data_IF_501307373541
#
_entry.id   IF_501307373541
#
_cell.length_a   1.000
_cell.length_b   1.000
_cell.length_c   1.000
_cell.angle_alpha   90.00
_cell.angle_beta   90.00
_cell.angle_gamma   90.00
#
_symmetry.space_group_name_H-M   'P 1'
#
loop_
_entity.id
_entity.type
_entity.pdbx_description
1 polymer ?
#
# COMPACT_ATOMS: atom_id res chain seq x y z
N UNK A 1 -48.55 6.08 -27.39
CA UNK A 1 -47.05 5.84 -26.22
C UNK A 1 -45.90 5.01 -26.19
N UNK A 2 -45.11 5.73 -26.94
CA UNK A 2 -43.77 4.59 -27.75
C UNK A 2 -42.86 4.44 -26.30
N UNK A 3 -42.57 3.55 -26.31
CA UNK A 3 -41.21 3.20 -25.46
C UNK A 3 -39.99 3.58 -25.84
N UNK A 4 -39.42 4.73 -25.39
CA UNK A 4 -37.91 5.04 -25.65
C UNK A 4 -37.11 3.43 -25.42
N UNK A 5 -35.90 3.25 -26.00
CA UNK A 5 -35.07 2.27 -25.43
C UNK A 5 -33.64 3.49 -24.59
N UNK A 6 -33.70 2.86 -23.65
CA UNK A 6 -32.26 3.80 -22.58
C UNK A 6 -31.60 2.55 -23.27
N UNK A 7 -30.75 3.24 -24.54
CA UNK A 7 -29.24 3.02 -24.66
C UNK A 7 -28.42 3.00 -23.28
N UNK A 8 -28.14 2.44 -22.94
CA UNK A 8 -27.05 1.69 -22.16
C UNK A 8 -25.38 2.40 -22.90
N UNK A 9 -24.88 3.81 -22.62
CA UNK A 9 -24.19 4.31 -23.43
C UNK A 9 -22.97 3.56 -22.30
N UNK A 10 -22.23 2.09 -23.24
CA UNK A 10 -21.39 1.70 -22.73
C UNK A 10 -19.97 2.49 -22.93
N UNK A 11 -19.71 3.41 -21.92
CA UNK A 11 -18.31 3.86 -22.29
C UNK A 11 -16.89 2.72 -22.39
N UNK A 12 -16.68 2.69 -23.54
CA UNK A 12 -15.68 1.80 -24.36
C UNK A 12 -14.26 1.83 -23.26
N UNK A 13 -14.11 2.42 -22.23
CA UNK A 13 -12.79 2.02 -21.73
C UNK A 13 -13.23 2.40 -19.96
N UNK A 14 -13.27 1.26 -19.73
CA UNK A 14 -13.37 0.79 -18.50
C UNK A 14 -12.14 1.30 -17.69
N UNK A 15 -12.14 2.85 -17.09
CA UNK A 15 -10.95 3.31 -16.13
C UNK A 15 -10.54 3.03 -14.80
N UNK A 16 -9.79 1.66 -14.59
CA UNK A 16 -9.70 1.13 -13.75
C UNK A 16 -8.82 1.96 -13.05
N UNK A 17 -9.00 3.11 -12.63
CA UNK A 17 -7.95 3.61 -11.49
C UNK A 17 -7.91 2.68 -10.32
N UNK A 18 -6.26 2.03 -10.41
CA UNK A 18 -5.51 1.62 -9.01
C UNK A 18 -5.05 2.97 -9.15
N UNK A 19 -5.15 3.86 -7.90
CA UNK A 19 -4.31 3.65 -6.94
C UNK A 19 -4.15 3.06 -6.24
N UNK A 20 -2.82 2.84 -6.81
CA UNK A 20 -1.89 1.53 -5.96
C UNK A 20 -2.15 1.89 -4.06
N UNK A 21 -3.57 1.96 -4.02
CA UNK A 21 -3.53 1.77 -2.47
C UNK A 21 -3.32 0.20 -2.29
N UNK A 22 -3.11 -0.71 -2.92
CA UNK A 22 -2.55 -2.33 -2.85
C UNK A 22 -1.92 -2.82 -2.48
N UNK A 23 -0.96 -1.70 -1.31
CA UNK A 23 0.56 -1.95 -0.77
C UNK A 23 0.68 -1.03 -0.07
N UNK A 24 -0.35 -0.51 1.11
CA UNK A 24 -0.22 0.96 1.75
C UNK A 24 0.55 0.22 3.17
N UNK A 25 2.13 -0.07 2.92
CA UNK A 25 3.04 -0.04 4.37
C UNK A 25 3.53 1.56 4.97
N UNK A 26 2.02 1.19 5.54
CA UNK A 26 2.35 2.54 6.84
C UNK A 26 1.95 4.16 6.62
N UNK A 27 0.96 4.76 7.48
CA UNK A 27 0.76 6.28 7.01
C UNK A 27 2.18 6.57 7.67
N UNK A 28 1.93 8.07 6.98
CA UNK A 28 3.20 8.77 7.39
C UNK A 28 4.12 9.02 8.69
N UNK A 29 5.26 8.31 8.60
CA UNK A 29 5.70 8.56 10.08
C UNK A 29 5.36 7.62 11.23
N UNK A 30 4.85 6.38 10.86
CA UNK A 30 4.07 5.77 12.07
C UNK A 30 4.78 4.03 11.82
N UNK A 31 4.62 3.59 13.09
CA UNK A 31 5.39 1.88 13.52
C UNK A 31 4.45 1.30 12.53
N UNK A 32 4.60 -0.12 12.40
CA UNK A 32 3.44 -0.80 11.67
C UNK A 32 2.57 -1.03 12.66
N UNK A 33 0.88 -1.12 12.11
CA UNK A 33 -0.05 -1.06 12.91
C UNK A 33 0.27 -2.55 13.74
N UNK A 34 0.35 -3.64 13.03
CA UNK A 34 0.83 -4.67 13.17
C UNK A 34 1.78 -5.10 15.11
N UNK A 35 2.89 -4.67 14.62
CA UNK A 35 3.53 -4.16 16.05
C UNK A 35 3.25 -3.31 17.59
N UNK A 36 3.37 -2.17 16.83
CA UNK A 36 2.35 -0.61 18.06
C UNK A 36 1.39 -0.39 18.11
N UNK A 37 0.56 -0.59 17.13
CA UNK A 37 -0.77 -0.17 16.91
C UNK A 37 -0.27 1.43 16.51
N UNK A 38 -1.55 1.95 15.34
CA UNK A 38 -1.70 3.26 14.86
C UNK A 38 -2.42 4.40 15.53
N UNK A 39 -2.51 5.30 16.20
CA UNK A 39 -3.45 5.60 16.60
C UNK A 39 -4.11 6.87 15.46
N UNK A 40 -3.82 6.88 14.84
CA UNK A 40 -3.92 7.88 13.73
C UNK A 40 -4.11 9.51 13.91
N UNK A 41 -2.89 9.62 15.12
CA UNK A 41 -2.87 11.15 15.58
C UNK A 41 -4.40 11.37 16.44
N UNK A 42 -4.85 10.26 16.78
CA UNK A 42 -6.26 10.73 17.49
C UNK A 42 -5.91 10.49 18.77
N UNK A 43 -5.33 11.25 19.96
CA UNK A 43 -4.41 11.60 21.00
C UNK A 43 -4.81 10.75 22.47
N UNK A 44 -6.31 10.90 22.20
CA UNK A 44 -7.63 10.01 23.13
C UNK A 44 -6.89 8.39 23.41
N UNK A 45 -6.57 7.54 22.19
CA UNK A 45 -6.09 6.15 22.12
C UNK A 45 -4.68 5.92 22.31
N UNK A 46 -4.67 5.31 22.83
CA UNK A 46 -3.26 4.56 23.09
C UNK A 46 -2.97 3.54 22.03
N UNK A 47 -1.60 3.69 21.22
CA UNK A 47 -0.99 2.68 20.47
C UNK A 47 -1.12 1.45 20.68
N UNK A 48 -0.77 0.91 21.88
CA UNK A 48 -1.45 -0.55 22.41
C UNK A 48 -2.99 -1.05 22.56
N UNK A 49 -3.24 -0.23 22.50
CA UNK A 49 -5.13 -0.06 22.71
C UNK A 49 -5.63 -0.63 21.35
N UNK A 50 -5.32 0.59 20.52
CA UNK A 50 -5.75 0.42 18.89
C UNK A 50 -5.16 -1.08 18.27
N UNK A 51 -3.83 -1.25 18.51
CA UNK A 51 -3.21 -2.63 17.93
C UNK A 51 -4.25 -3.96 17.80
N UNK A 52 -4.91 -3.90 18.82
CA UNK A 52 -5.50 -5.14 18.72
C UNK A 52 -7.27 -4.90 17.61
N UNK A 53 -7.51 -3.72 17.65
CA UNK A 53 -8.45 -3.79 16.38
C UNK A 53 -7.32 -3.61 15.18
N UNK A 54 -6.72 -3.39 14.95
CA UNK A 54 -5.64 -3.40 13.80
C UNK A 54 -5.18 -4.87 13.59
N UNK A 55 -4.60 -5.73 14.31
CA UNK A 55 -4.81 -6.71 14.12
C UNK A 55 -6.12 -7.66 14.02
N UNK A 56 -7.03 -7.17 13.90
CA UNK A 56 -7.83 -7.99 13.76
C UNK A 56 -8.83 -7.77 12.33
N UNK A 57 -8.00 -6.79 11.65
CA UNK A 57 -8.32 -6.49 10.19
C UNK A 57 -7.13 -6.94 9.60
N UNK A 58 -8.29 -8.26 8.63
CA UNK A 58 -7.22 -9.12 7.94
C UNK A 58 -6.51 -8.20 6.92
N UNK A 59 -7.24 -7.14 6.42
CA UNK A 59 -6.32 -6.00 5.57
C UNK A 59 -4.88 -5.67 5.57
N UNK A 60 -4.85 -5.93 7.21
CA UNK A 60 -3.43 -5.62 7.59
C UNK A 60 -1.91 -6.12 7.56
N UNK A 61 -2.54 -7.87 7.50
CA UNK A 61 -1.95 -8.97 7.35
C UNK A 61 -1.05 -9.22 6.07
N UNK A 62 -2.53 -8.85 4.98
CA UNK A 62 -2.88 -9.15 3.48
C UNK A 62 -1.70 -8.11 2.78
N UNK A 63 -1.48 -6.48 3.49
CA UNK A 63 -0.95 -5.62 2.69
C UNK A 63 0.75 -5.89 3.60
N UNK A 64 1.14 -6.61 3.75
CA UNK A 64 2.81 -6.81 4.29
C UNK A 64 3.31 -6.92 2.61
N UNK A 65 4.59 -6.71 3.23
CA UNK A 65 5.49 -6.40 2.00
C UNK A 65 5.65 -7.46 0.99
N UNK A 66 5.61 -7.67 0.24
CA UNK A 66 5.65 -8.68 -1.24
C UNK A 66 7.03 -8.90 -1.79
N UNK A 67 7.70 -9.92 -2.17
CA UNK A 67 9.29 -10.35 -2.63
C UNK A 67 8.54 -10.04 -4.22
N UNK A 68 7.78 -9.81 -4.90
CA UNK A 68 7.67 -8.96 -5.85
C UNK A 68 8.11 -7.34 -6.45
N UNK A 69 8.18 -6.95 -5.23
CA UNK A 69 7.96 -5.33 -4.84
C UNK A 69 9.55 -5.22 -3.78
N UNK A 70 9.98 -5.92 -3.53
CA UNK A 70 10.97 -6.04 -2.34
C UNK A 70 12.01 -7.40 -2.13
N UNK A 71 13.40 -6.52 -1.93
CA UNK A 71 14.48 -7.74 -2.24
C UNK A 71 13.86 -9.02 -0.82
N UNK A 72 14.06 -10.09 -0.86
CA UNK A 72 14.12 -10.99 -0.05
C UNK A 72 15.27 -10.53 1.34
N UNK A 73 16.46 -9.86 0.85
CA UNK A 73 17.37 -9.68 2.04
C UNK A 73 16.88 -8.08 2.91
N UNK A 74 16.13 -7.77 2.81
CA UNK A 74 15.54 -6.03 2.71
C UNK A 74 15.14 -6.31 3.52
N UNK A 75 15.80 -5.88 5.28
CA UNK A 75 15.58 -6.12 6.44
C UNK A 75 14.22 -4.96 6.84
N UNK A 76 13.30 -4.98 7.45
CA UNK A 76 12.17 -4.13 7.52
C UNK A 76 12.08 -3.88 9.20
N UNK A 77 12.57 -5.12 10.02
CA UNK A 77 12.47 -4.73 11.15
C UNK A 77 13.82 -5.30 12.10
N UNK A 78 14.70 -4.25 12.66
CA UNK A 78 15.69 -4.90 13.64
C UNK A 78 15.43 -4.51 14.69
N UNK A 79 15.93 -5.38 15.55
CA UNK A 79 15.70 -5.46 17.42
C UNK A 79 16.93 -5.82 17.42
N UNK A 80 17.75 -6.15 19.50
CA UNK A 80 18.65 -5.56 19.34
C UNK A 80 19.01 -7.69 19.46
N UNK A 81 18.24 -8.54 19.03
CA UNK A 81 18.57 -9.98 19.13
C UNK A 81 18.25 -10.65 17.77
N UNK A 82 17.32 -9.96 16.95
CA UNK A 82 17.11 -10.53 15.49
C UNK A 82 16.52 -9.20 14.80
N UNK A 83 17.08 -9.62 13.46
CA UNK A 83 16.72 -8.56 12.09
C UNK A 83 15.70 -9.56 11.29
N UNK A 84 14.25 -8.73 10.99
CA UNK A 84 12.98 -9.63 10.11
C UNK A 84 12.97 -9.17 8.51
N UNK A 85 13.38 -9.92 7.99
CA UNK A 85 12.96 -9.90 6.43
C UNK A 85 11.40 -10.40 6.23
N UNK A 86 11.05 -10.00 4.65
CA UNK A 86 9.88 -10.49 4.77
C UNK A 86 10.00 -12.35 4.17
N UNK A 87 11.17 -12.65 4.62
CA UNK A 87 11.20 -14.27 5.24
C UNK A 87 10.82 -14.80 6.22
N UNK A 88 10.64 -13.78 7.14
CA UNK A 88 10.65 -14.33 8.66
C UNK A 88 9.58 -14.32 8.97
N UNK A 89 8.25 -13.60 8.75
CA UNK A 89 6.78 -13.65 8.79
C UNK A 89 6.50 -14.69 9.62
N UNK A 90 6.66 -15.76 9.85
CA UNK A 90 6.09 -16.88 10.66
C UNK A 90 6.73 -16.51 12.12
N UNK A 91 8.10 -15.82 11.98
CA UNK A 91 8.13 -15.89 12.96
C UNK A 91 8.15 -14.87 13.57
N UNK A 92 8.23 -13.75 13.09
CA UNK A 92 7.76 -12.39 13.40
C UNK A 92 6.32 -12.67 14.19
N UNK A 93 5.31 -13.03 13.55
CA UNK A 93 3.76 -13.17 14.13
C UNK A 93 3.94 -13.72 15.12
N UNK A 94 5.02 -14.78 15.47
CA UNK A 94 5.20 -15.55 16.62
C UNK A 94 5.39 -14.73 17.64
N UNK A 95 6.99 -13.86 17.29
CA UNK A 95 7.52 -13.32 18.38
C UNK A 95 6.82 -11.81 18.95
N UNK A 96 6.06 -11.57 18.52
CA UNK A 96 4.68 -10.41 18.93
C UNK A 96 3.33 -11.26 19.69
N UNK A 97 3.13 -12.37 19.84
CA UNK A 97 2.08 -12.89 19.99
C UNK A 97 0.93 -13.17 19.39
N UNK A 98 1.08 -13.15 18.29
CA UNK A 98 -0.38 -12.87 16.80
C UNK A 98 0.17 -13.44 16.24
N UNK A 99 -0.05 -15.52 16.31
CA UNK A 99 -0.18 -16.24 15.63
C UNK A 99 -0.95 -15.74 14.36
N UNK A 100 -2.22 -15.66 14.51
CA UNK A 100 -3.64 -15.46 13.82
C UNK A 100 -2.63 -14.62 12.61
N UNK A 101 -2.20 -13.74 12.41
CA UNK A 101 -1.85 -12.80 11.44
C UNK A 101 -1.00 -13.71 10.78
N UNK A 102 -0.47 -14.84 11.29
CA UNK A 102 0.11 -15.68 10.14
C UNK A 102 -0.92 -16.10 9.38
N UNK A 103 -1.57 -16.61 9.82
CA UNK A 103 -3.02 -17.70 9.29
C UNK A 103 -3.44 -16.82 8.17
N UNK A 104 -3.38 -15.17 8.81
CA UNK A 104 -3.99 -14.56 7.95
C UNK A 104 -3.69 -14.17 6.50
N UNK A 105 -2.06 -13.78 6.69
CA UNK A 105 -1.04 -13.80 5.88
C UNK A 105 -1.24 -15.06 4.78
N UNK A 106 -1.43 -16.11 5.26
CA UNK A 106 -1.19 -17.29 4.28
C UNK A 106 -2.41 -17.42 3.94
N UNK A 107 -3.65 -17.18 3.91
CA UNK A 107 -4.97 -16.80 3.32
C UNK A 107 -5.34 -15.87 2.02
N UNK A 108 -4.38 -14.85 2.21
CA UNK A 108 -4.74 -13.43 1.63
C UNK A 108 -3.43 -13.61 0.30
N UNK A 109 -2.00 -13.83 0.62
CA UNK A 109 -0.85 -13.56 0.16
C UNK A 109 -1.07 -13.99 -1.28
N UNK A 110 -1.98 -15.16 -1.71
CA UNK A 110 -2.29 -15.70 -3.22
C UNK A 110 -3.46 -15.17 -4.07
N UNK A 111 -4.19 -14.00 -3.18
CA UNK A 111 -5.24 -13.56 -3.98
C UNK A 111 -5.18 -12.79 -5.12
N UNK A 112 -3.65 -12.16 -5.18
CA UNK A 112 -3.36 -11.06 -6.09
C UNK A 112 -1.99 -12.01 -7.39
N UNK A 113 -2.38 -12.06 -8.28
CA UNK A 113 -1.69 -12.46 -9.02
C UNK A 113 -0.70 -11.23 -9.85
N UNK A 114 0.77 -10.96 -8.43
CA UNK A 114 1.19 -9.56 -9.22
C UNK A 114 1.62 -9.25 -10.58
N UNK A 115 2.16 -10.20 -11.25
CA UNK A 115 2.59 -10.64 -12.22
C UNK A 115 1.47 -10.69 -13.45
N UNK A 116 0.52 -10.63 -13.29
CA UNK A 116 -0.93 -10.69 -14.46
C UNK A 116 -1.48 -9.52 -14.58
N UNK A 117 -1.09 -8.88 -15.61
CA UNK A 117 -1.75 -7.70 -15.77
C UNK A 117 -3.21 -7.17 -16.07
N UNK A 118 -3.79 -6.22 -15.68
CA UNK A 118 -5.13 -6.61 -15.81
C UNK A 118 -5.97 -6.41 -17.20
N UNK A 119 -5.13 -6.50 -18.33
CA UNK A 119 -5.63 -6.67 -19.61
C UNK A 119 -6.85 -4.71 -20.16
N UNK A 120 -6.84 -3.73 -19.50
CA UNK A 120 -7.00 -2.52 -19.30
C UNK A 120 -6.26 -1.37 -20.12
N UNK A 121 -6.57 -0.67 -20.30
CA UNK A 121 -5.80 0.81 -20.16
C UNK A 121 -5.70 0.80 -18.84
N UNK A 122 -4.35 1.60 -18.03
CA UNK A 122 -4.64 1.71 -17.11
C UNK A 122 -3.46 3.10 -17.25
N UNK A 123 -3.90 3.39 -16.06
CA UNK A 123 -3.13 5.06 -15.75
C UNK A 123 -3.08 4.55 -14.12
N UNK A 124 -1.51 4.95 -14.07
CA UNK A 124 -0.65 4.74 -12.56
C UNK A 124 -0.28 6.06 -12.08
N UNK A 125 -1.05 6.66 -11.02
CA UNK A 125 -0.65 7.69 -10.38
C UNK A 125 0.27 7.33 -8.89
N UNK A 126 1.41 7.94 -8.62
CA UNK A 126 1.72 7.90 -7.47
C UNK A 126 2.33 9.00 -7.03
N UNK A 127 2.64 9.21 -5.71
CA UNK A 127 3.33 10.64 -5.21
C UNK A 127 4.64 10.19 -5.07
N UNK A 128 5.47 10.91 -5.13
CA UNK A 128 7.13 10.62 -4.72
C UNK A 128 7.30 12.09 -3.71
N UNK A 129 8.84 12.30 -2.94
CA UNK A 129 9.29 13.05 -2.46
C UNK A 129 8.40 13.41 -1.17
N UNK A 130 7.82 12.29 -0.74
CA UNK A 130 7.42 12.56 1.27
C UNK A 130 8.13 11.47 1.55
N UNK A 131 8.50 12.12 2.61
CA UNK A 131 8.85 10.70 3.37
C UNK A 131 7.95 9.64 3.82
N UNK A 132 8.65 8.66 3.84
CA UNK A 132 7.50 7.35 4.05
C UNK A 132 8.44 6.55 4.74
N UNK A 133 7.75 5.58 5.97
CA UNK A 133 8.69 4.24 6.72
C UNK A 133 8.84 3.58 5.92
N UNK A 134 10.13 3.41 6.08
CA UNK A 134 10.66 2.49 4.91
C UNK A 134 11.32 0.89 6.01
N UNK A 135 11.86 1.20 6.90
CA UNK A 135 12.26 0.18 8.37
C UNK A 135 12.29 1.12 9.69
N UNK A 136 12.20 -0.20 10.75
CA UNK A 136 12.15 0.09 12.04
C UNK A 136 12.94 -0.35 12.95
N UNK A 137 13.75 0.64 13.79
CA UNK A 137 14.64 -0.11 14.56
C UNK A 137 14.11 -0.06 16.03
N UNK A 138 13.80 -1.27 17.33
CA UNK A 138 13.17 -1.62 17.86
C UNK A 138 14.85 -1.72 19.55
N UNK A 139 14.64 -0.60 20.65
CA UNK A 139 15.60 -0.99 21.39
C UNK A 139 14.36 -2.04 22.16
N UNK A 140 13.10 -1.56 22.22
CA UNK A 140 12.75 -2.87 23.04
C UNK A 140 11.49 -3.21 22.38
N UNK A 141 11.56 -4.63 22.51
CA UNK A 141 10.91 -5.13 21.28
C UNK A 141 9.36 -6.04 21.79
N UNK A 142 8.30 -6.68 21.59
CA UNK A 142 7.54 -5.16 20.57
C UNK A 142 6.39 -4.48 21.20
N UNK A 143 6.70 -3.71 22.40
CA UNK A 143 5.36 -3.16 22.95
C UNK A 143 6.13 -1.39 22.86
N UNK A 144 7.06 -1.08 22.51
CA UNK A 144 7.64 0.21 22.62
C UNK A 144 8.02 1.07 21.12
N UNK A 145 8.15 1.98 20.79
CA UNK A 145 7.51 2.53 19.78
C UNK A 145 9.12 2.50 19.30
N UNK A 146 9.73 1.93 17.78
CA UNK A 146 10.93 2.07 17.40
C UNK A 146 11.15 3.49 17.03
N UNK A 147 12.96 3.70 16.23
CA UNK A 147 12.94 4.78 15.83
C UNK A 147 12.62 4.15 14.25
N UNK A 148 12.34 5.22 13.39
CA UNK A 148 11.74 5.10 11.64
C UNK A 148 12.52 5.64 10.75
N UNK A 149 13.64 4.73 10.62
CA UNK A 149 13.68 5.11 8.92
C UNK A 149 13.26 5.27 7.76
N UNK A 150 12.99 6.45 6.86
CA UNK A 150 12.45 6.53 6.06
C UNK A 150 13.44 6.57 4.22
N UNK A 151 12.21 6.37 3.81
CA UNK A 151 12.45 6.43 2.05
C UNK A 151 11.76 6.98 1.56
N UNK A 152 11.40 6.84 0.24
CA UNK A 152 10.60 7.75 -0.80
C UNK A 152 9.31 7.08 -1.21
N UNK A 153 8.40 7.93 -1.41
CA UNK A 153 6.75 7.37 -1.55
C UNK A 153 5.98 8.88 -1.47
N UNK A 154 4.48 8.38 -1.08
CA UNK A 154 3.59 9.12 -0.79
C UNK A 154 3.40 9.71 0.43
N UNK A 155 4.53 9.38 1.93
CA UNK A 155 4.52 9.19 2.87
C UNK A 155 3.95 8.10 3.61
N UNK A 156 2.81 7.27 2.54
CA UNK A 156 1.90 6.03 3.26
C UNK A 156 2.40 4.65 2.06
N UNK A 157 2.51 4.68 0.97
CA UNK A 157 3.28 3.70 -0.01
C UNK A 157 4.08 4.43 -0.19
N UNK A 158 5.29 3.18 0.06
CA UNK A 158 7.03 3.00 -0.35
C UNK A 158 6.88 3.65 -2.18
N UNK A 159 7.55 3.79 -2.65
CA UNK A 159 8.07 4.34 -4.12
C UNK A 159 8.25 2.49 -5.01
N UNK A 160 8.56 1.85 -4.32
CA UNK A 160 8.76 0.46 -4.83
C UNK A 160 7.41 -0.52 -4.83
N UNK A 161 6.49 0.08 -3.96
CA UNK A 161 5.84 -0.45 -4.10
C UNK A 161 4.73 -0.02 -5.29
N UNK A 162 4.51 1.63 -5.18
CA UNK A 162 3.58 2.39 -5.96
C UNK A 162 4.46 1.92 -7.55
N UNK A 163 5.66 1.71 -7.91
CA UNK A 163 6.32 1.48 -8.87
C UNK A 163 5.33 -0.01 -10.06
N UNK A 164 5.09 -1.32 -8.97
CA UNK A 164 5.07 -2.55 -9.14
C UNK A 164 4.08 -2.44 -11.17
N UNK A 165 3.18 -1.74 -11.02
CA UNK A 165 2.51 -1.33 -12.55
C UNK A 165 3.08 -1.09 -13.14
N UNK A 166 4.48 -0.70 -13.08
CA UNK A 166 5.71 -0.30 -14.39
C UNK A 166 5.77 -1.85 -15.07
N UNK A 167 6.21 -2.60 -14.28
CA UNK A 167 6.21 -4.05 -14.56
C UNK A 167 5.14 -4.71 -15.36
N UNK A 168 4.09 -4.22 -16.06
CA UNK A 168 2.89 -4.51 -16.58
C UNK A 168 2.97 -3.88 -18.05
N UNK A 169 3.81 -3.00 -18.17
CA UNK A 169 4.04 -2.36 -19.34
C UNK A 169 4.73 -3.60 -20.43
N UNK A 170 3.96 -3.63 -21.37
CA UNK A 170 4.17 -4.29 -22.76
C UNK A 170 3.86 -5.86 -22.23
N UNK A 171 3.63 -5.84 -21.27
CA UNK A 171 2.61 -7.66 -20.77
C UNK A 171 1.16 -7.55 -21.40
N UNK A 172 0.53 -6.49 -21.70
CA UNK A 172 -0.98 -6.59 -22.19
C UNK A 172 -0.40 -5.60 -23.19
N UNK A 173 -1.84 -5.43 -24.01
CA UNK A 173 -2.20 -4.85 -25.80
C UNK A 173 -2.40 -3.52 -25.06
N UNK A 174 -3.04 -3.17 -23.94
CA UNK A 174 -3.77 -1.82 -23.24
C UNK A 174 -2.51 -1.41 -22.68
N UNK A 175 -2.40 0.32 -23.03
CA UNK A 175 -1.18 1.14 -22.75
C UNK A 175 -1.52 1.55 -21.36
N UNK A 176 -0.17 0.95 -20.72
CA UNK A 176 0.16 1.44 -19.02
C UNK A 176 0.79 3.04 -19.21
N UNK A 177 0.13 3.92 -18.93
CA UNK A 177 0.60 5.00 -18.32
C UNK A 177 0.77 5.28 -17.01
N UNK A 178 1.89 6.17 -16.64
CA UNK A 178 2.97 5.74 -15.11
C UNK A 178 2.72 7.79 -15.10
N UNK A 179 2.34 8.29 -14.29
CA UNK A 179 2.15 9.85 -13.57
C UNK A 179 2.90 9.69 -12.10
N UNK A 180 3.93 10.29 -12.04
CA UNK A 180 4.52 10.67 -10.96
C UNK A 180 3.59 12.40 -10.12
N UNK A 181 3.51 12.26 -8.89
CA UNK A 181 2.71 13.71 -8.51
C UNK A 181 3.82 13.90 -6.95
N UNK A 182 5.11 14.62 -7.71
CA UNK A 182 6.11 14.73 -6.68
C UNK A 182 5.41 15.81 -5.63
N UNK A 183 5.88 15.41 -4.31
CA UNK A 183 5.28 16.46 -3.17
C UNK A 183 3.55 15.94 -2.65
N UNK A 184 3.00 15.22 -3.45
CA UNK A 184 1.59 15.02 -3.24
C UNK A 184 1.72 13.62 -2.02
N UNK A 185 1.09 13.92 -0.84
CA UNK A 185 1.09 13.38 0.36
C UNK A 185 -0.52 11.72 -0.24
N UNK A 186 -0.24 10.88 0.38
CA UNK A 186 -0.85 9.60 -0.07
C UNK A 186 -2.87 10.05 0.12
N UNK A 187 -3.31 10.83 1.09
CA UNK A 187 -4.65 11.05 1.17
C UNK A 187 -4.59 12.96 0.52
N UNK A 188 -3.40 13.14 0.36
CA UNK A 188 -4.10 14.73 -0.18
C UNK A 188 -3.89 14.84 -1.72
N UNK A 189 -3.35 13.79 -2.44
CA UNK A 189 -3.22 13.33 -3.51
C UNK A 189 -5.05 13.33 -3.95
N UNK A 190 -6.08 12.90 -3.31
CA UNK A 190 -7.44 13.33 -4.35
C UNK A 190 -7.56 14.51 -4.43
N UNK A 191 -7.39 15.14 -3.65
CA UNK A 191 -7.87 16.71 -4.05
C UNK A 191 -6.79 17.59 -4.49
N UNK A 192 -5.93 17.03 -4.67
CA UNK A 192 -4.67 17.61 -5.98
C UNK A 192 -5.14 17.81 -7.24
N UNK A 193 -4.97 19.63 -7.34
CA UNK A 193 -5.36 20.59 -8.71
C UNK A 193 -4.46 19.35 -9.94
N UNK A 194 -3.31 18.60 -9.73
CA UNK A 194 -2.81 17.99 -10.59
C UNK A 194 -3.56 17.09 -11.42
N UNK A 195 -3.74 16.30 -9.66
CA UNK A 195 -4.70 14.54 -10.15
C UNK A 195 -5.31 14.63 -10.42
N UNK A 196 -6.68 16.01 -10.34
CA UNK A 196 -8.09 16.14 -10.36
C UNK A 196 -7.96 16.65 -11.81
N UNK A 197 -6.84 17.54 -13.03
CA UNK A 197 -6.75 17.80 -13.86
C UNK A 197 -6.46 16.41 -14.61
N UNK A 198 -5.57 15.54 -14.58
CA UNK A 198 -5.33 14.21 -14.68
C UNK A 198 -6.36 13.48 -15.15
N UNK A 199 -7.34 13.30 -14.51
CA UNK A 199 -8.42 12.59 -14.06
C UNK A 199 -9.94 13.32 -14.93
N UNK A 200 -9.71 14.70 -14.73
CA UNK A 200 -10.53 15.40 -16.28
C UNK A 200 -10.43 15.39 -17.57
N UNK A 201 -8.67 15.18 -17.85
CA UNK A 201 -8.57 14.72 -19.44
C UNK A 201 -8.47 13.21 -19.32
N UNK A 202 -8.06 12.22 -18.31
CA UNK A 202 -8.62 11.09 -18.98
C UNK A 202 -10.53 10.93 -19.27
N UNK A 203 -10.92 11.30 -18.68
CA UNK A 203 -12.50 11.44 -18.48
C UNK A 203 -13.12 12.32 -19.63
N UNK A 204 -12.46 13.20 -20.34
CA UNK A 204 -13.64 13.71 -21.25
C UNK A 204 -12.49 14.39 -22.10
N UNK A 205 -11.33 13.72 -22.82
CA UNK A 205 -10.39 14.32 -23.59
C UNK A 205 -9.73 15.28 -23.35
N UNK A 206 -9.28 15.88 -24.36
CA UNK A 206 -8.12 17.15 -24.44
C UNK A 206 -9.06 18.43 -24.56
#
# INVERSE_FOLDING_TARGET
MGLCPYRAALLPSVLLFLLMLTDPALPAGRPPPVVLGDNNRIPVIRPLKIREQQRSAVSTSWLLPYNYSWSPEKVFLHTPTTNYTLQDYRRFFQDIGFEDGWLMRQDTEGLVDAMVPPGVQLHCLYGTGVPTPDSFYYESFPDHDPRICFGDGDGTVNLESALQCQAWRGRQEQEVSLQALPGSEHIAMLANATTLAYLKRVLLGP
#
